data_IF_914406521062
#
_entry.id   IF_914406521062
#
_cell.length_a   1.000
_cell.length_b   1.000
_cell.length_c   1.000
_cell.angle_alpha   90.00
_cell.angle_beta   90.00
_cell.angle_gamma   90.00
#
_symmetry.space_group_name_H-M   'P 1'
#
loop_
_entity.id
_entity.type
_entity.pdbx_description
1 polymer ?
#
# COMPACT_ATOMS: atom_id res chain seq x y z
N UNK A 1 -4.94 -15.15 2.04
CA UNK A 1 -3.69 -15.78 1.62
C UNK A 1 -2.96 -15.39 2.60
N UNK A 2 -1.74 -15.80 3.23
CA UNK A 2 -1.27 -15.51 4.33
C UNK A 2 -0.41 -14.00 3.82
N UNK A 3 0.32 -13.64 2.55
CA UNK A 3 0.81 -12.36 2.27
C UNK A 3 -0.48 -11.45 2.48
N UNK A 4 -1.93 -11.21 1.54
CA UNK A 4 -3.05 -10.62 1.91
C UNK A 4 -3.27 -10.84 2.91
N UNK A 5 -3.38 -11.38 3.95
CA UNK A 5 -3.82 -11.56 5.65
C UNK A 5 -2.91 -10.40 6.15
N UNK A 6 -1.48 -10.28 5.68
CA UNK A 6 -0.12 -9.35 6.27
C UNK A 6 -0.62 -8.29 6.22
N UNK A 7 -1.01 -7.77 4.85
CA UNK A 7 -0.25 -6.31 4.23
C UNK A 7 -1.89 -6.01 4.70
N UNK A 8 -3.12 -6.54 4.61
CA UNK A 8 -4.16 -6.20 5.20
C UNK A 8 -4.20 -5.25 6.44
N UNK A 9 -3.71 -6.50 7.01
CA UNK A 9 -3.55 -6.20 8.54
C UNK A 9 -2.58 -5.03 8.81
N UNK A 10 -2.41 -4.56 8.26
CA UNK A 10 -0.84 -3.52 8.19
C UNK A 10 0.57 -4.26 8.29
N UNK A 11 0.76 -5.01 8.74
CA UNK A 11 1.91 -5.75 9.22
C UNK A 11 3.06 -6.08 8.11
N UNK A 12 2.70 -6.04 6.67
CA UNK A 12 3.55 -5.96 5.51
C UNK A 12 3.02 -4.65 4.81
N UNK A 13 3.94 -4.69 3.77
CA UNK A 13 4.21 -3.71 2.98
C UNK A 13 4.20 -4.50 1.39
N UNK A 14 4.04 -3.88 0.09
CA UNK A 14 3.67 -4.45 -1.14
C UNK A 14 5.31 -3.36 -1.17
N UNK A 15 6.46 -4.07 -1.96
CA UNK A 15 7.48 -3.26 -2.48
C UNK A 15 8.16 -4.32 -3.59
N UNK A 16 8.82 -4.00 -4.43
CA UNK A 16 9.46 -4.16 -5.65
C UNK A 16 9.01 -5.48 -6.35
N UNK A 17 7.90 -5.40 -6.92
CA UNK A 17 7.10 -6.42 -7.72
C UNK A 17 7.17 -6.15 -8.95
N UNK A 18 8.00 -6.74 -9.89
CA UNK A 18 8.51 -6.71 -11.66
C UNK A 18 8.08 -8.52 -11.89
N UNK A 19 7.64 -7.66 -13.44
CA UNK A 19 7.20 -8.92 -13.87
C UNK A 19 8.86 -10.01 -14.13
N UNK A 20 8.47 -11.53 -14.26
CA UNK A 20 7.01 -11.71 -14.52
C UNK A 20 6.02 -12.27 -12.98
N UNK A 21 6.42 -12.24 -11.60
CA UNK A 21 6.26 -12.25 -10.51
C UNK A 21 5.25 -11.37 -10.04
N UNK A 22 3.78 -11.08 -11.15
CA UNK A 22 3.36 -10.23 -10.56
C UNK A 22 1.82 -10.65 -10.46
N UNK A 23 1.36 -11.91 -10.89
CA UNK A 23 0.25 -12.66 -10.93
C UNK A 23 -0.98 -12.00 -9.69
N UNK A 24 -0.29 -11.44 -8.32
CA UNK A 24 -0.92 -11.60 -7.32
C UNK A 24 -0.74 -9.90 -7.04
N UNK A 25 -0.09 -9.33 -7.86
CA UNK A 25 0.42 -7.95 -7.61
C UNK A 25 -1.20 -7.03 -7.36
N UNK A 26 -1.48 -6.89 -8.31
CA UNK A 26 -2.89 -5.88 -7.85
C UNK A 26 -4.10 -6.52 -6.72
N UNK A 27 -4.35 -7.72 -6.28
CA UNK A 27 -4.88 -8.11 -4.81
C UNK A 27 -4.20 -7.41 -3.84
N UNK A 28 -2.88 -7.40 -3.75
CA UNK A 28 -1.85 -7.48 -2.62
C UNK A 28 -1.79 -5.58 -2.35
N UNK A 29 -1.98 -4.91 -3.59
CA UNK A 29 -2.17 -3.40 -3.30
C UNK A 29 -3.57 -3.69 -2.97
N UNK A 30 -4.08 -3.78 -3.77
CA UNK A 30 -5.76 -3.76 -2.63
C UNK A 30 -5.79 -3.46 -1.47
N UNK A 31 -5.50 -4.93 -0.90
CA UNK A 31 -5.11 -4.85 0.86
C UNK A 31 -4.18 -4.00 1.32
N UNK A 32 -3.36 -3.27 0.37
CA UNK A 32 -2.43 -2.29 1.23
C UNK A 32 -3.38 -1.15 1.35
N UNK A 33 -4.07 -0.47 0.05
CA UNK A 33 -5.21 0.50 0.27
C UNK A 33 -5.57 0.39 0.99
N UNK A 34 -6.50 -0.60 1.88
CA UNK A 34 -7.48 -1.20 2.96
C UNK A 34 -6.43 -0.50 4.12
N UNK A 35 -5.13 -1.00 4.27
CA UNK A 35 -4.54 -0.64 5.55
C UNK A 35 -3.69 0.65 5.63
N UNK A 36 -3.60 1.49 4.70
CA UNK A 36 -3.49 3.00 4.38
C UNK A 36 -4.77 3.60 4.69
N UNK A 37 -5.98 3.29 4.23
CA UNK A 37 -7.21 3.87 4.57
C UNK A 37 -7.56 3.80 5.99
N UNK A 38 -6.85 2.37 6.36
CA UNK A 38 -7.13 2.41 8.03
C UNK A 38 -6.19 2.58 9.01
N UNK A 39 -5.42 3.34 8.78
CA UNK A 39 -4.16 3.84 9.55
C UNK A 39 -3.93 2.23 10.39
N UNK A 40 -3.94 1.29 9.48
CA UNK A 40 -3.47 0.04 10.26
C UNK A 40 -1.63 -0.68 10.51
N UNK A 41 -1.07 -0.95 11.66
CA UNK A 41 -0.09 -0.83 11.50
C UNK A 41 0.68 -0.15 11.37
N UNK A 42 1.74 -0.43 10.44
CA UNK A 42 3.14 0.49 9.72
C UNK A 42 2.39 1.63 9.44
N UNK A 43 1.01 1.77 8.80
CA UNK A 43 0.84 2.71 8.06
C UNK A 43 -0.05 3.69 9.20
N UNK A 44 0.08 3.68 10.12
CA UNK A 44 -0.86 4.46 11.82
C UNK A 44 0.85 5.16 12.26
N UNK A 45 2.20 4.88 11.81
CA UNK A 45 2.69 5.29 12.13
C UNK A 45 4.16 6.51 11.44
N UNK A 46 3.77 7.76 12.10
CA UNK A 46 4.25 8.78 10.84
C UNK A 46 5.76 8.43 10.47
N UNK A 47 6.09 8.85 9.38
CA UNK A 47 7.64 8.74 8.89
C UNK A 47 7.80 7.18 8.52
N UNK A 48 7.49 6.40 8.52
CA UNK A 48 7.44 4.85 8.84
C UNK A 48 7.29 4.25 7.84
N UNK A 49 6.49 4.32 7.09
CA UNK A 49 6.21 4.24 5.39
C UNK A 49 6.76 5.08 4.45
N UNK A 50 8.35 5.12 3.91
CA UNK A 50 8.87 6.63 3.20
C UNK A 50 8.40 5.78 1.34
N UNK A 51 7.64 7.05 0.97
CA UNK A 51 7.87 6.92 -0.16
C UNK A 51 9.02 6.87 -0.96
N UNK A 52 9.46 5.96 -1.40
CA UNK A 52 10.80 6.17 -2.60
C UNK A 52 10.13 6.57 -3.79
N UNK A 53 10.86 7.77 -5.02
CA UNK A 53 10.24 8.09 -5.66
C UNK A 53 9.90 7.34 -7.00
N UNK A 54 8.31 6.76 -7.37
CA UNK A 54 8.36 6.10 -7.92
C UNK A 54 6.98 5.76 -7.60
N UNK A 55 6.50 5.55 -6.49
CA UNK A 55 5.07 4.58 -6.01
C UNK A 55 3.86 5.73 -5.68
N UNK A 56 4.29 6.84 -5.80
CA UNK A 56 3.29 7.78 -5.33
C UNK A 56 2.28 8.31 -6.34
N UNK A 57 2.33 7.29 -7.42
CA UNK A 57 1.02 7.27 -8.67
C UNK A 57 -0.43 7.21 -8.28
N UNK A 58 -0.57 7.20 -6.87
CA UNK A 58 -2.04 7.51 -6.27
C UNK A 58 -2.53 7.99 -4.99
N UNK A 59 -1.66 9.49 -5.84
CA UNK A 59 -2.41 10.70 -4.93
C UNK A 59 -3.30 11.12 -6.03
N UNK A 60 -4.31 10.20 -6.95
CA UNK A 60 -5.60 11.02 -7.24
C UNK A 60 -6.58 11.42 -5.78
N UNK A 61 -6.31 13.13 -6.61
CA UNK A 61 -7.04 14.33 -5.57
C UNK A 61 -8.33 14.13 -4.91
N UNK A 62 -7.97 15.04 -3.71
CA UNK A 62 -8.99 15.18 -3.19
C UNK A 62 -9.19 16.26 -2.25
N UNK A 63 -8.20 17.35 -3.22
CA UNK A 63 -8.14 18.45 -2.81
C UNK A 63 -8.08 19.69 -3.91
N UNK A 64 -9.56 19.45 -4.31
CA UNK A 64 -10.24 21.05 -5.81
C UNK A 64 -11.79 21.06 -4.86
N UNK A 65 -12.06 21.33 -3.83
CA UNK A 65 -13.06 22.33 -3.60
C UNK A 65 -13.13 22.35 -1.97
N UNK A 66 -12.28 23.84 -1.56
CA UNK A 66 -12.87 24.85 -0.89
C UNK A 66 -12.55 26.03 -0.87
#
# INVERSE_FOLDING_TARGET
MVQKDLIERGYAIVRYAEAPNTTYLEELKNAEKIAKEQHFGVWGIDDYVQSKNGDESFNMKEDANK
#
